data_IF_818862956497
#
_entry.id   IF_818862956497
#
_cell.length_a   1.000
_cell.length_b   1.000
_cell.length_c   1.000
_cell.angle_alpha   90.00
_cell.angle_beta   90.00
_cell.angle_gamma   90.00
#
_symmetry.space_group_name_H-M   'P 1'
#
loop_
_entity.id
_entity.type
_entity.pdbx_description
1 polymer ?
#
# COMPACT_ATOMS: atom_id res chain seq x y z
N UNK A 1 0.56 20.69 6.24
CA UNK A 1 0.72 20.40 4.51
C UNK A 1 0.45 21.90 4.29
N UNK A 2 -0.90 21.87 4.35
CA UNK A 2 -1.50 23.73 4.27
C UNK A 2 -0.76 24.51 4.84
N UNK A 3 -0.55 24.46 6.29
CA UNK A 3 0.07 25.77 7.11
C UNK A 3 1.18 25.92 6.71
N UNK A 4 1.88 25.13 6.34
CA UNK A 4 3.59 25.19 5.56
C UNK A 4 3.57 24.99 4.00
N UNK A 5 2.74 24.95 3.41
CA UNK A 5 2.84 24.64 1.77
C UNK A 5 1.83 26.09 1.10
N UNK A 6 0.86 26.15 1.98
CA UNK A 6 -0.03 26.82 0.96
C UNK A 6 -0.79 26.14 -0.34
N UNK A 7 -0.90 24.60 -0.27
CA UNK A 7 -1.28 24.26 -1.35
C UNK A 7 0.23 23.08 -1.16
N UNK A 8 -0.52 21.69 -1.58
CA UNK A 8 1.28 20.66 -2.61
C UNK A 8 1.04 21.06 -3.50
N UNK A 9 -0.42 21.48 -4.72
CA UNK A 9 -0.25 21.38 -5.93
C UNK A 9 -1.07 22.96 -6.18
N UNK A 10 -0.55 23.32 -7.50
CA UNK A 10 -1.07 24.82 -8.18
C UNK A 10 -1.46 24.75 -9.78
N UNK A 11 -3.11 25.48 -10.27
CA UNK A 11 -3.26 24.78 -11.35
C UNK A 11 -2.53 24.93 -12.60
N UNK A 12 -1.83 25.57 -12.35
CA UNK A 12 -0.31 25.86 -13.31
C UNK A 12 0.23 24.59 -13.21
N UNK A 13 0.60 23.74 -12.40
CA UNK A 13 1.18 22.47 -12.89
C UNK A 13 0.62 21.13 -13.89
N UNK A 14 -0.57 21.36 -14.00
CA UNK A 14 -1.70 20.93 -15.00
C UNK A 14 -2.72 21.38 -16.26
N UNK A 15 -1.61 22.49 -16.44
CA UNK A 15 -1.99 23.11 -17.55
C UNK A 15 -1.68 22.49 -18.76
N UNK A 16 -0.86 21.84 -19.02
CA UNK A 16 -0.52 20.62 -20.48
C UNK A 16 -1.77 19.19 -20.21
N UNK A 17 -2.55 19.13 -19.24
CA UNK A 17 -3.22 18.17 -19.11
C UNK A 17 -4.98 18.53 -19.89
N UNK A 18 -5.11 19.77 -20.04
CA UNK A 18 -6.04 20.57 -20.59
C UNK A 18 -5.93 21.08 -21.49
N UNK A 19 -7.14 21.48 -22.63
CA UNK A 19 -6.64 22.07 -23.91
C UNK A 19 -6.89 23.61 -23.39
N UNK A 20 -5.67 24.51 -23.90
CA UNK A 20 -5.99 25.90 -23.86
C UNK A 20 -7.25 26.67 -23.73
N UNK A 21 -7.92 26.38 -24.69
CA UNK A 21 -9.21 26.45 -24.88
C UNK A 21 -10.33 26.27 -24.20
N UNK A 22 -10.20 25.88 -23.02
CA UNK A 22 -10.50 25.67 -21.87
C UNK A 22 -10.29 25.49 -20.36
N UNK A 23 -10.64 26.57 -19.20
CA UNK A 23 -10.34 26.69 -18.57
C UNK A 23 -11.13 25.59 -17.59
N UNK A 24 -10.39 24.55 -16.69
CA UNK A 24 -11.03 23.51 -16.23
C UNK A 24 -12.54 24.21 -15.20
N UNK A 25 -13.98 23.68 -15.34
CA UNK A 25 -14.64 24.14 -14.41
C UNK A 25 -14.52 23.88 -12.82
N UNK A 26 -13.55 23.27 -12.49
CA UNK A 26 -13.04 22.75 -11.06
C UNK A 26 -11.00 22.68 -11.59
N UNK A 27 -11.18 23.49 -10.13
CA UNK A 27 -9.57 23.09 -10.41
C UNK A 27 -8.87 21.55 -10.23
N UNK A 28 -7.56 21.23 -10.85
CA UNK A 28 -7.05 20.16 -11.03
C UNK A 28 -5.77 19.86 -9.81
N UNK A 29 -5.74 21.33 -9.13
CA UNK A 29 -4.40 21.02 -8.26
C UNK A 29 -5.74 20.91 -6.51
N UNK A 30 -6.73 21.19 -6.57
CA UNK A 30 -8.33 20.74 -5.58
C UNK A 30 -8.42 19.31 -5.86
N UNK A 31 -8.37 18.92 -6.68
CA UNK A 31 -8.86 17.35 -7.64
C UNK A 31 -7.79 16.05 -6.92
N UNK A 32 -6.20 16.82 -7.58
CA UNK A 32 -5.57 16.30 -6.94
C UNK A 32 -5.59 15.82 -5.75
N UNK A 33 -5.58 16.98 -5.00
CA UNK A 33 -5.47 16.94 -3.40
C UNK A 33 -6.54 15.79 -2.56
N UNK A 34 -8.12 15.84 -3.37
CA UNK A 34 -9.02 14.87 -3.15
C UNK A 34 -8.70 13.67 -3.18
N UNK A 35 -7.73 13.56 -4.57
CA UNK A 35 -7.74 11.98 -4.51
C UNK A 35 -6.39 11.51 -3.91
N UNK A 36 -5.56 12.34 -3.21
CA UNK A 36 -4.81 11.89 -2.21
C UNK A 36 -5.32 11.48 -0.73
N UNK A 37 -6.55 12.38 -0.22
CA UNK A 37 -7.27 12.22 0.98
C UNK A 37 -7.95 11.35 0.54
N UNK A 38 -8.43 10.87 -0.52
CA UNK A 38 -9.53 10.14 -0.80
C UNK A 38 -8.41 8.34 -0.53
N UNK A 39 -7.49 8.29 -1.18
CA UNK A 39 -6.33 7.58 -0.80
C UNK A 39 -6.25 6.93 0.11
N UNK A 40 -5.69 8.18 1.30
CA UNK A 40 -4.85 8.24 2.60
C UNK A 40 -6.72 7.67 3.39
N UNK A 41 -7.45 8.13 2.94
CA UNK A 41 -8.60 7.71 4.39
C UNK A 41 -9.84 6.71 3.55
N UNK A 42 -9.02 5.89 2.48
CA UNK A 42 -9.75 4.70 2.11
C UNK A 42 -11.28 4.92 1.53
N UNK A 43 -11.82 5.98 0.48
CA UNK A 43 -12.60 6.44 0.61
C UNK A 43 -13.30 5.57 -0.75
N UNK A 44 -14.42 5.51 -1.19
CA UNK A 44 -15.01 5.63 -2.47
C UNK A 44 -15.10 7.16 -3.09
N UNK A 45 -15.55 7.33 -4.50
CA UNK A 45 -14.91 8.30 -5.02
C UNK A 45 -16.64 9.22 -4.30
N UNK A 46 -17.69 8.51 -4.13
CA UNK A 46 -18.49 9.22 -3.58
C UNK A 46 -18.51 9.32 -1.96
N UNK A 47 -17.86 8.61 -1.38
CA UNK A 47 -17.09 9.35 -0.06
C UNK A 47 -16.62 10.29 0.37
N UNK A 48 -15.32 10.74 -0.90
CA UNK A 48 -14.56 11.64 -1.15
C UNK A 48 -16.01 13.00 -1.53
N UNK A 49 -16.68 12.82 -2.42
CA UNK A 49 -17.26 14.04 -2.70
C UNK A 49 -18.08 14.41 -2.04
N UNK A 50 -18.75 13.29 -0.96
CA UNK A 50 -19.49 14.08 0.18
C UNK A 50 -18.58 14.39 1.19
N UNK A 51 -17.40 13.71 1.44
CA UNK A 51 -16.43 14.53 2.38
C UNK A 51 -15.73 15.88 1.93
N UNK A 52 -16.01 16.34 0.68
CA UNK A 52 -15.18 17.72 0.23
C UNK A 52 -16.99 18.38 1.04
N UNK A 53 -17.66 18.17 1.11
CA UNK A 53 -18.69 18.82 1.40
C UNK A 53 -19.10 19.17 2.68
N UNK A 54 -19.37 18.04 3.36
CA UNK A 54 -19.49 18.19 4.70
C UNK A 54 -18.54 17.96 6.06
N UNK A 55 -17.02 17.40 5.49
CA UNK A 55 -16.07 17.33 6.49
C UNK A 55 -15.20 18.32 6.80
N UNK A 56 -14.90 18.59 7.94
CA UNK A 56 -14.19 19.58 8.19
C UNK A 56 -12.53 19.38 7.81
N UNK A 57 -11.86 17.96 7.79
CA UNK A 57 -10.96 17.51 7.23
C UNK A 57 -10.23 17.94 6.03
N UNK A 58 -11.72 17.71 4.99
CA UNK A 58 -11.19 17.91 3.52
C UNK A 58 -11.31 19.68 2.97
N UNK A 59 -12.60 20.15 4.02
CA UNK A 59 -12.79 21.58 3.91
C UNK A 59 -11.62 22.51 4.66
N UNK A 60 -10.57 21.81 5.05
CA UNK A 60 -9.32 22.33 5.80
C UNK A 60 -7.94 22.11 4.68
N UNK A 61 -8.36 21.40 3.69
CA UNK A 61 -7.38 21.07 2.84
C UNK A 61 -7.94 21.92 1.69
N UNK A 62 -9.08 21.83 1.60
CA UNK A 62 -9.56 23.14 0.84
C UNK A 62 -10.53 24.17 0.39
N UNK A 63 -11.00 24.83 0.06
CA UNK A 63 -11.65 26.30 0.36
C UNK A 63 -12.86 26.04 1.51
N UNK A 64 -13.45 26.32 2.29
CA UNK A 64 -14.71 26.09 3.25
C UNK A 64 -15.51 25.88 2.68
N UNK A 65 -15.22 27.62 1.59
CA UNK A 65 -17.23 27.38 1.02
C UNK A 65 -17.12 26.54 -0.63
N UNK A 66 -16.37 25.55 -0.40
CA UNK A 66 -16.64 24.91 -2.10
C UNK A 66 -17.98 24.01 -1.65
N UNK A 67 -18.56 24.14 -2.65
CA UNK A 67 -19.89 23.17 -3.32
C UNK A 67 -19.67 22.00 -2.93
N UNK A 68 -18.51 21.18 -3.40
CA UNK A 68 -18.58 20.46 -3.79
C UNK A 68 -18.67 19.80 -5.46
N UNK A 69 -17.98 18.52 -5.77
CA UNK A 69 -18.54 18.74 -7.42
C UNK A 69 -19.40 17.00 -7.01
N UNK A 70 -19.69 16.67 -8.37
CA UNK A 70 -20.04 15.10 -9.16
C UNK A 70 -19.03 13.61 -8.92
N UNK A 71 -19.08 13.00 -8.32
CA UNK A 71 -18.30 11.69 -7.65
C UNK A 71 -17.47 11.50 -9.50
N UNK A 72 -18.58 11.57 -10.34
CA UNK A 72 -17.62 11.17 -11.60
C UNK A 72 -16.55 11.47 -11.80
N UNK A 73 -16.08 13.08 -11.27
CA UNK A 73 -15.12 14.15 -11.87
C UNK A 73 -13.42 13.53 -10.97
N UNK A 74 -13.95 12.80 -10.37
CA UNK A 74 -12.69 11.87 -9.41
C UNK A 74 -11.94 10.84 -10.49
N UNK A 75 -13.21 10.00 -11.12
CA UNK A 75 -12.95 8.93 -12.01
C UNK A 75 -12.38 9.70 -13.15
N UNK A 76 -12.83 10.56 -14.07
CA UNK A 76 -11.97 11.04 -15.13
C UNK A 76 -10.78 12.03 -14.80
N UNK A 77 -10.44 12.50 -13.44
CA UNK A 77 -9.28 13.05 -13.52
C UNK A 77 -8.23 12.23 -13.37
N UNK A 78 -8.47 10.66 -12.46
CA UNK A 78 -8.16 9.59 -12.53
C UNK A 78 -7.51 8.91 -13.81
N UNK A 79 -8.41 8.59 -14.81
CA UNK A 79 -8.29 8.21 -16.55
C UNK A 79 -7.12 9.28 -16.55
N UNK A 80 -7.10 10.40 -16.49
CA UNK A 80 -5.89 11.87 -16.82
C UNK A 80 -4.87 11.19 -16.18
N UNK A 81 -5.29 11.14 -15.43
CA UNK A 81 -3.78 10.70 -14.53
C UNK A 81 -2.78 9.55 -14.80
N UNK A 82 -3.26 9.00 -15.16
CA UNK A 82 -3.22 7.50 -15.74
C UNK A 82 -2.28 7.41 -17.57
N UNK A 83 -2.67 8.69 -17.48
CA UNK A 83 -2.11 8.44 -19.27
C UNK A 83 -0.44 9.52 -18.83
N UNK A 84 0.73 8.96 -19.64
CA UNK A 84 1.96 8.95 -19.80
C UNK A 84 2.19 8.99 -18.39
N UNK A 85 3.69 9.82 -18.03
CA UNK A 85 4.19 9.35 -16.97
C UNK A 85 3.37 10.87 -16.25
N UNK A 86 2.49 10.99 -16.28
CA UNK A 86 1.42 12.06 -15.34
C UNK A 86 1.76 12.12 -13.61
N UNK A 87 0.74 11.09 -13.57
CA UNK A 87 1.22 10.32 -12.24
C UNK A 87 2.61 10.49 -11.51
N UNK A 88 4.05 10.05 -12.11
CA UNK A 88 4.84 10.04 -11.87
C UNK A 88 5.62 11.85 -11.44
N UNK A 89 5.20 12.48 -12.46
CA UNK A 89 5.63 13.62 -12.72
C UNK A 89 4.90 14.68 -11.11
N UNK A 90 3.62 13.98 -11.20
CA UNK A 90 2.99 14.74 -10.14
C UNK A 90 3.28 14.26 -8.51
N UNK A 91 4.22 13.16 -8.39
CA UNK A 91 4.78 12.56 -7.38
C UNK A 91 6.14 13.34 -6.94
N UNK A 92 6.84 13.91 -8.40
CA UNK A 92 8.03 13.82 -7.80
C UNK A 92 7.79 15.57 -7.85
N UNK A 93 7.11 16.24 -8.35
CA UNK A 93 6.49 17.64 -8.12
C UNK A 93 6.41 17.46 -6.22
N UNK A 94 5.74 16.90 -5.69
CA UNK A 94 4.84 16.92 -4.72
C UNK A 94 6.48 16.58 -3.52
N UNK A 95 7.51 15.50 -4.12
CA UNK A 95 8.39 15.26 -3.10
C UNK A 95 9.50 16.61 -3.21
N UNK A 96 9.31 17.32 -4.38
CA UNK A 96 10.29 18.47 -4.67
C UNK A 96 9.62 19.76 -3.28
N UNK A 97 8.70 19.86 -3.79
CA UNK A 97 7.78 20.95 -2.61
C UNK A 97 8.03 20.64 -1.23
N UNK A 98 8.04 19.13 -0.82
CA UNK A 98 8.06 18.77 0.21
C UNK A 98 9.38 18.86 0.81
N UNK A 99 10.10 18.74 0.44
CA UNK A 99 11.91 18.73 0.29
C UNK A 99 12.12 20.47 0.43
N UNK A 100 11.61 21.44 -0.26
CA UNK A 100 11.75 22.73 -0.09
C UNK A 100 11.44 22.97 1.62
N UNK A 101 10.21 22.91 2.12
CA UNK A 101 10.04 23.50 3.31
C UNK A 101 10.58 22.34 4.68
N UNK A 102 11.75 21.73 4.34
CA UNK A 102 12.39 20.53 4.84
C UNK A 102 11.63 19.24 5.38
N UNK A 103 10.36 18.96 4.75
CA UNK A 103 9.71 18.01 5.35
C UNK A 103 10.14 16.36 4.87
N UNK A 104 11.15 16.59 4.24
CA UNK A 104 11.77 15.47 3.37
C UNK A 104 13.36 16.07 3.36
N UNK A 105 13.79 14.82 3.91
CA UNK A 105 15.67 15.25 3.73
C UNK A 105 15.93 14.59 2.57
N UNK A 106 17.21 15.45 1.89
CA UNK A 106 18.12 14.61 0.80
C UNK A 106 18.80 14.04 1.01
N UNK A 107 18.90 12.45 0.60
CA UNK A 107 20.21 11.68 0.38
C UNK A 107 20.92 12.12 -0.45
N UNK A 108 22.12 12.28 -0.29
CA UNK A 108 23.17 12.52 -1.14
C UNK A 108 22.98 11.48 -2.20
N UNK A 109 23.26 12.22 -3.51
CA UNK A 109 23.11 11.51 -4.63
C UNK A 109 23.96 10.26 -4.75
N UNK A 110 22.54 9.23 -5.30
CA UNK A 110 23.29 7.91 -5.74
C UNK A 110 22.84 8.03 -7.47
N UNK A 111 24.39 7.54 -7.91
CA UNK A 111 24.31 7.60 -9.18
C UNK A 111 23.54 7.05 -9.59
N UNK A 112 23.05 7.63 -11.26
CA UNK A 112 21.46 8.03 -11.89
C UNK A 112 22.12 6.25 -12.50
N UNK A 113 21.95 5.35 -12.43
CA UNK A 113 21.85 4.16 -13.23
C UNK A 113 20.65 3.11 -13.04
N UNK A 114 19.67 2.97 -14.25
CA UNK A 114 18.11 2.97 -14.07
C UNK A 114 18.54 1.54 -13.41
N UNK A 115 18.44 1.18 -12.41
CA UNK A 115 17.87 0.01 -11.61
C UNK A 115 17.07 -0.17 -10.09
N UNK A 116 16.19 -0.54 -9.90
CA UNK A 116 14.61 -0.66 -9.10
C UNK A 116 14.89 0.73 -8.33
N UNK A 117 13.28 1.58 -8.85
CA UNK A 117 12.57 1.87 -7.42
C UNK A 117 12.43 1.17 -6.23
N UNK A 118 13.61 1.86 -6.00
CA UNK A 118 13.63 1.11 -4.58
C UNK A 118 12.47 1.20 -3.43
N UNK A 119 12.28 -0.16 -3.47
CA UNK A 119 11.22 -0.25 -2.91
C UNK A 119 10.63 0.16 -1.68
N UNK A 120 10.02 1.36 -1.90
CA UNK A 120 9.13 2.12 -0.93
C UNK A 120 8.07 1.60 0.03
N UNK A 121 8.98 0.41 0.87
CA UNK A 121 8.61 -0.45 1.49
C UNK A 121 8.22 0.50 2.82
N UNK A 122 6.89 1.29 3.15
CA UNK A 122 6.67 1.24 4.49
C UNK A 122 7.11 -0.08 5.13
N UNK A 123 7.53 0.43 6.22
CA UNK A 123 7.73 -0.79 7.48
C UNK A 123 6.28 -0.72 7.75
N UNK A 124 5.86 -2.24 7.21
CA UNK A 124 4.68 -3.06 7.36
C UNK A 124 4.21 -3.51 8.77
N UNK A 125 4.03 -3.15 9.50
CA UNK A 125 3.43 -3.84 10.97
C UNK A 125 3.37 -5.81 10.27
N UNK A 126 3.25 -6.57 11.42
CA UNK A 126 3.45 -8.07 11.03
C UNK A 126 2.27 -8.33 10.28
N UNK A 127 1.30 -7.63 10.74
CA UNK A 127 -0.17 -7.85 10.31
C UNK A 127 -0.73 -6.90 8.72
N UNK A 128 0.00 -6.05 8.38
CA UNK A 128 -0.11 -5.72 7.32
C UNK A 128 0.92 -6.79 6.01
N UNK A 129 1.97 -6.80 6.69
CA UNK A 129 2.96 -7.91 6.03
C UNK A 129 2.07 -9.03 5.22
N UNK A 130 1.37 -9.86 6.33
CA UNK A 130 0.80 -11.14 5.77
C UNK A 130 -0.36 -10.72 5.24
N UNK A 131 -1.39 -9.31 5.35
CA UNK A 131 -2.23 -8.55 4.19
C UNK A 131 -2.02 -8.58 3.00
N UNK A 132 -0.66 -7.81 2.97
CA UNK A 132 0.00 -7.63 1.93
C UNK A 132 0.73 -9.16 1.28
N UNK A 133 1.20 -9.69 1.41
CA UNK A 133 1.18 -11.00 1.00
C UNK A 133 -0.01 -11.42 0.74
N UNK A 134 -1.09 -11.94 1.25
CA UNK A 134 -2.41 -12.42 0.50
C UNK A 134 -2.77 -12.10 -0.54
N UNK A 135 -2.73 -10.44 -0.87
CA UNK A 135 -3.15 -9.46 -1.67
C UNK A 135 -1.81 -10.01 -3.27
N UNK A 136 -0.90 -9.99 -2.73
CA UNK A 136 0.51 -10.43 -3.87
C UNK A 136 0.03 -11.56 -4.35
N UNK A 137 -0.35 -12.73 -3.63
CA UNK A 137 -0.66 -14.03 -4.04
C UNK A 137 -1.59 -14.16 -4.84
N UNK A 138 -2.74 -13.02 -4.59
CA UNK A 138 -4.06 -13.39 -5.58
C UNK A 138 -3.61 -12.17 -6.38
N UNK A 139 -3.03 -11.40 -6.73
CA UNK A 139 -2.60 -10.79 -8.30
C UNK A 139 -1.69 -11.54 -8.76
N UNK A 140 -1.01 -12.81 -8.31
CA UNK A 140 -0.30 -13.81 -8.81
C UNK A 140 -1.43 -14.15 -9.84
N UNK A 141 -2.37 -15.00 -8.99
CA UNK A 141 -3.12 -16.48 -9.18
C UNK A 141 -4.60 -15.52 -10.30
N UNK A 142 -4.65 -14.33 -10.25
CA UNK A 142 -5.42 -13.75 -11.26
C UNK A 142 -4.66 -13.06 -12.56
N UNK A 143 -3.26 -13.24 -12.25
CA UNK A 143 -2.64 -13.06 -13.78
C UNK A 143 -2.44 -14.59 -14.96
N UNK A 144 -1.93 -15.31 -13.46
CA UNK A 144 -1.52 -17.10 -14.54
C UNK A 144 -2.99 -17.64 -14.34
N UNK A 145 -4.17 -17.47 -13.60
CA UNK A 145 -5.23 -18.80 -13.06
C UNK A 145 -6.04 -18.23 -12.58
N UNK A 146 -7.03 -17.23 -13.18
CA UNK A 146 -7.74 -16.14 -12.61
C UNK A 146 -9.34 -17.36 -12.34
N UNK A 147 -9.31 -18.10 -12.93
CA UNK A 147 -11.01 -19.53 -12.81
C UNK A 147 -10.43 -20.23 -11.17
N UNK A 148 -9.48 -20.21 -10.92
CA UNK A 148 -9.38 -20.45 -9.27
C UNK A 148 -9.83 -19.44 -8.51
N UNK A 149 -10.29 -18.41 -8.70
CA UNK A 149 -9.94 -16.99 -7.90
C UNK A 149 -11.79 -17.15 -7.66
N UNK A 150 -12.47 -18.09 -8.40
CA UNK A 150 -14.16 -17.31 -8.68
C UNK A 150 -14.57 -18.02 -7.43
N UNK A 151 -14.34 -19.16 -7.24
CA UNK A 151 -14.89 -19.49 -5.60
C UNK A 151 -14.09 -18.93 -4.66
N UNK A 152 -13.07 -18.39 -4.52
CA UNK A 152 -12.60 -17.79 -3.31
C UNK A 152 -12.70 -16.30 -3.22
N UNK A 153 -13.59 -16.05 -4.08
CA UNK A 153 -13.21 -14.08 -3.77
C UNK A 153 -14.44 -13.75 -3.56
N UNK A 154 -15.09 -13.61 -2.66
CA UNK A 154 -16.18 -12.75 -2.23
C UNK A 154 -16.40 -11.65 -2.18
N UNK A 155 -17.45 -10.52 -1.86
CA UNK A 155 -17.25 -9.19 -1.78
C UNK A 155 -16.79 -8.34 -0.66
N UNK A 156 -16.48 -9.61 0.70
CA UNK A 156 -15.36 -9.48 1.70
C UNK A 156 -13.76 -9.66 1.42
N UNK A 157 -13.63 -10.62 0.31
CA UNK A 157 -12.24 -10.15 0.04
C UNK A 157 -11.94 -9.09 -0.83
N UNK A 158 -12.73 -8.75 -1.82
CA UNK A 158 -12.56 -7.40 -2.20
C UNK A 158 -12.56 -6.45 -1.60
N UNK A 159 -13.12 -6.42 -0.59
CA UNK A 159 -12.80 -5.45 0.70
C UNK A 159 -11.69 -5.04 1.69
N UNK A 160 -11.40 -6.23 1.91
CA UNK A 160 -10.04 -7.05 2.40
C UNK A 160 -8.72 -6.67 1.72
N UNK A 161 -8.30 -7.41 0.61
CA UNK A 161 -7.88 -7.51 0.20
C UNK A 161 -7.14 -6.83 -1.56
N UNK A 162 -8.64 -6.32 -1.89
CA UNK A 162 -8.51 -5.41 -3.19
C UNK A 162 -7.39 -4.44 -3.22
N UNK A 163 -7.22 -3.64 -1.88
CA UNK A 163 -6.10 -2.40 -2.18
C UNK A 163 -5.24 -2.50 -1.52
N UNK A 164 -3.96 -2.01 -1.96
CA UNK A 164 -2.46 -1.52 -0.87
C UNK A 164 -2.67 -1.69 0.27
N UNK A 165 -2.49 -2.75 1.11
CA UNK A 165 -2.60 -2.26 2.87
C UNK A 165 -2.52 -1.10 3.38
N UNK A 166 -2.85 -0.28 3.80
CA UNK A 166 -2.44 0.56 4.72
C UNK A 166 -3.37 0.40 6.34
N UNK A 167 -3.18 -0.08 7.42
CA UNK A 167 -3.10 -0.18 9.20
C UNK A 167 -3.07 1.36 9.71
N UNK A 168 -3.67 2.06 9.97
CA UNK A 168 -3.08 3.18 10.91
C UNK A 168 -2.69 2.31 12.27
N UNK A 169 -1.91 3.49 12.94
CA UNK A 169 -0.98 3.09 13.59
C UNK A 169 -1.90 2.53 15.18
N UNK A 170 -3.14 2.53 14.72
CA UNK A 170 -3.76 1.39 16.29
C UNK A 170 -4.88 1.19 14.84
N UNK A 171 -4.30 -0.36 14.59
CA UNK A 171 -5.74 -1.18 14.25
C UNK A 171 -6.65 -1.18 15.37
N UNK A 172 -7.64 -0.89 15.14
CA UNK A 172 -9.05 -1.26 16.12
C UNK A 172 -9.70 -3.05 15.76
N UNK A 173 -9.60 -3.79 16.79
CA UNK A 173 -9.45 -5.58 17.26
C UNK A 173 -8.50 -6.06 16.42
N UNK A 174 -6.83 -5.75 16.47
CA UNK A 174 -6.06 -6.65 16.47
C UNK A 174 -6.29 -7.89 16.69
N UNK A 175 -6.65 -8.38 17.55
CA UNK A 175 -6.84 -9.85 17.61
C UNK A 175 -7.50 -10.72 16.98
N UNK A 176 -8.73 -10.06 16.62
CA UNK A 176 -9.52 -10.54 15.43
C UNK A 176 -9.29 -10.62 14.14
N UNK A 177 -8.32 -9.40 13.63
CA UNK A 177 -7.86 -9.40 12.74
C UNK A 177 -6.69 -10.03 12.45
N UNK A 178 -5.84 -10.51 13.75
CA UNK A 178 -4.63 -11.47 12.93
C UNK A 178 -5.00 -13.15 13.16
N UNK A 179 -6.51 -13.09 13.22
CA UNK A 179 -7.08 -14.77 13.33
C UNK A 179 -7.71 -14.69 11.80
N UNK A 180 -8.25 -13.53 11.61
CA UNK A 180 -9.27 -13.60 10.43
C UNK A 180 -7.81 -13.97 9.24
N UNK A 181 -7.21 -12.93 9.70
CA UNK A 181 -6.23 -12.49 8.41
C UNK A 181 -5.15 -13.99 8.37
N UNK A 182 -4.80 -15.05 9.13
CA UNK A 182 -4.38 -16.12 9.11
C UNK A 182 -4.83 -16.96 8.49
N UNK A 183 -6.62 -17.28 9.02
CA UNK A 183 -7.29 -18.56 8.30
C UNK A 183 -7.88 -18.12 7.01
N UNK A 184 -7.63 -16.71 6.47
CA UNK A 184 -8.16 -16.36 5.30
C UNK A 184 -6.46 -16.79 4.29
N UNK A 185 -5.35 -16.59 4.74
CA UNK A 185 -4.25 -16.89 4.03
C UNK A 185 -4.53 -18.68 3.96
N UNK A 186 -5.10 -19.25 4.98
CA UNK A 186 -4.53 -21.00 5.35
C UNK A 186 -5.60 -21.48 4.09
N UNK A 187 -6.82 -20.75 3.82
CA UNK A 187 -7.99 -21.07 2.66
C UNK A 187 -7.49 -20.90 1.84
N UNK A 188 -6.78 -19.89 1.35
CA UNK A 188 -5.99 -19.67 -0.15
C UNK A 188 -5.05 -20.88 -0.28
N UNK A 189 -4.45 -21.37 0.56
CA UNK A 189 -3.07 -21.93 0.39
C UNK A 189 -3.91 -23.55 0.19
N UNK A 190 -4.32 -23.78 0.80
CA UNK A 190 -5.50 -25.00 0.48
C UNK A 190 -5.94 -24.82 -0.12
N UNK A 191 -6.94 -23.94 -1.10
CA UNK A 191 -7.37 -24.01 -2.19
C UNK A 191 -6.66 -24.04 -3.21
N UNK A 192 -5.76 -23.43 -3.47
CA UNK A 192 -4.72 -23.62 -4.40
C UNK A 192 -4.07 -24.59 -4.37
N UNK A 193 -3.46 -25.62 -3.26
CA UNK A 193 -3.14 -26.98 -3.06
C UNK A 193 -3.99 -27.79 -3.75
N UNK A 194 -5.51 -27.77 -3.62
CA UNK A 194 -6.02 -28.97 -4.31
C UNK A 194 -6.54 -28.35 -5.56
N UNK A 195 -6.39 -27.30 -6.06
CA UNK A 195 -6.76 -27.05 -7.25
C UNK A 195 -5.92 -26.30 -8.35
N UNK A 196 -5.11 -25.78 -7.90
CA UNK A 196 -3.74 -25.58 -8.61
C UNK A 196 -2.70 -25.90 -8.75
N UNK A 197 -2.23 -26.93 -8.76
CA UNK A 197 -1.02 -27.22 -8.64
C UNK A 197 0.41 -26.59 -9.09
N UNK A 198 0.27 -25.99 -10.13
CA UNK A 198 1.07 -25.73 -11.20
C UNK A 198 1.05 -24.10 -10.52
N UNK A 199 0.13 -23.62 -9.48
CA UNK A 199 0.02 -22.25 -9.16
C UNK A 199 0.94 -22.16 -8.04
N UNK A 200 0.80 -23.26 -7.20
CA UNK A 200 1.63 -23.31 -5.89
C UNK A 200 3.38 -22.78 -5.98
N UNK A 201 3.77 -23.03 -7.31
CA UNK A 201 5.19 -22.83 -6.76
C UNK A 201 5.66 -21.24 -7.44
N UNK A 202 4.92 -19.87 -7.61
CA UNK A 202 4.73 -19.05 -7.88
C UNK A 202 5.62 -18.08 -6.99
N UNK A 203 6.51 -17.15 -7.57
CA UNK A 203 7.00 -15.87 -6.37
C UNK A 203 6.35 -15.66 -5.14
N UNK A 204 5.38 -14.96 -5.63
CA UNK A 204 4.70 -14.50 -4.55
C UNK A 204 3.99 -15.45 -3.24
N UNK A 205 3.25 -16.83 -4.05
CA UNK A 205 2.71 -17.46 -3.03
C UNK A 205 3.54 -18.42 -2.47
N UNK A 206 4.59 -18.48 -2.78
CA UNK A 206 5.96 -19.02 -1.50
C UNK A 206 6.44 -17.96 -0.89
N UNK A 207 6.50 -16.62 -1.22
CA UNK A 207 6.52 -15.75 -0.46
C UNK A 207 5.50 -15.39 0.66
N UNK A 208 4.27 -15.71 0.42
CA UNK A 208 3.09 -15.92 1.33
C UNK A 208 3.26 -17.11 2.60
N UNK A 209 3.37 -18.41 2.10
CA UNK A 209 4.06 -19.57 2.69
C UNK A 209 5.12 -18.90 3.23
N UNK A 210 5.62 -18.58 3.57
CA UNK A 210 6.99 -18.03 4.33
C UNK A 210 6.82 -16.90 5.28
N UNK A 211 5.81 -16.12 4.60
CA UNK A 211 5.65 -15.25 5.53
C UNK A 211 4.59 -15.11 6.50
N UNK A 212 3.78 -16.67 5.86
CA UNK A 212 2.54 -17.04 7.22
C UNK A 212 3.70 -18.09 8.13
N UNK A 213 4.31 -18.86 7.80
CA UNK A 213 5.68 -19.81 8.84
C UNK A 213 6.74 -18.98 9.56
N UNK A 214 6.61 -17.59 9.47
CA UNK A 214 7.52 -16.63 10.07
C UNK A 214 6.32 -15.73 10.71
N UNK A 215 5.07 -16.03 10.80
CA UNK A 215 4.24 -15.01 11.71
C UNK A 215 3.34 -16.20 12.71
N UNK A 216 3.25 -17.37 12.18
CA UNK A 216 2.24 -18.18 12.98
C UNK A 216 2.71 -19.65 12.96
N UNK A 217 2.16 -20.22 13.68
CA UNK A 217 2.09 -21.39 14.01
C UNK A 217 1.25 -22.35 14.17
N UNK A 218 0.87 -23.73 14.51
CA UNK A 218 -0.24 -24.48 14.40
C UNK A 218 0.58 -25.24 15.98
N UNK A 219 -0.74 -25.13 17.05
CA UNK A 219 -1.01 -25.36 18.12
C UNK A 219 -0.80 -27.22 18.23
N UNK A 220 -0.30 -28.14 19.58
CA UNK A 220 -0.82 -29.34 19.09
C UNK A 220 -1.90 -30.26 18.47
N UNK A 221 -2.93 -28.86 18.89
CA UNK A 221 -4.55 -29.52 18.41
C UNK A 221 -4.87 -28.88 17.18
N UNK A 222 -3.79 -28.81 16.50
CA UNK A 222 -3.50 -27.94 14.82
C UNK A 222 -4.23 -26.41 14.22
N UNK A 223 -4.41 -25.91 16.14
CA UNK A 223 -5.15 -24.83 15.74
C UNK A 223 -4.02 -23.54 15.01
N UNK A 224 -4.12 -22.67 14.49
CA UNK A 224 -3.28 -21.55 13.71
C UNK A 224 -3.41 -20.43 14.72
N UNK A 225 -1.95 -20.65 15.25
CA UNK A 225 -1.56 -19.16 16.82
C UNK A 225 -0.65 -18.28 16.34
N UNK A 226 -0.89 -17.47 16.89
CA UNK A 226 -0.24 -16.05 16.65
C UNK A 226 1.37 -16.20 17.33
N UNK A 227 2.52 -16.30 16.45
CA UNK A 227 4.27 -16.08 17.11
C UNK A 227 4.31 -14.61 18.11
N UNK A 228 4.31 -14.89 19.24
CA UNK A 228 4.78 -13.93 20.21
C UNK A 228 6.48 -14.34 19.95
N UNK A 229 7.14 -12.94 20.49
CA UNK A 229 8.73 -12.87 20.99
C UNK A 229 8.80 -13.18 22.70
N UNK A 230 8.78 -14.45 22.69
CA UNK A 230 9.07 -15.19 23.93
C UNK A 230 10.20 -14.83 24.67
N UNK A 231 10.31 -14.89 25.89
CA UNK A 231 11.55 -15.19 25.94
C UNK A 231 12.57 -16.86 26.47
N UNK A 232 12.04 -17.49 26.22
CA UNK A 232 12.40 -18.77 26.35
C UNK A 232 11.43 -19.71 26.34
N UNK A 233 12.22 -21.15 25.31
CA UNK A 233 11.50 -21.98 25.07
C UNK A 233 9.78 -22.38 23.89
N UNK A 234 9.09 -20.91 23.74
CA UNK A 234 8.23 -20.72 22.66
C UNK A 234 8.67 -21.05 21.21
N UNK A 235 7.78 -20.87 20.58
CA UNK A 235 7.97 -20.95 18.96
C UNK A 235 8.76 -19.73 18.27
N UNK A 236 8.44 -18.32 19.20
CA UNK A 236 9.90 -17.68 18.83
C UNK A 236 9.64 -16.82 17.70
N UNK A 237 10.20 -15.53 17.32
CA UNK A 237 10.08 -15.27 16.15
C UNK A 237 11.66 -15.26 15.43
N UNK A 238 11.31 -15.59 14.11
CA UNK A 238 12.83 -15.53 13.15
C UNK A 238 13.41 -14.76 13.40
N UNK A 239 14.86 -15.09 13.80
CA UNK A 239 15.96 -13.92 13.68
C UNK A 239 15.79 -12.75 12.37
N UNK A 240 15.80 -11.50 12.50
CA UNK A 240 15.93 -10.40 11.51
C UNK A 240 16.07 -10.76 10.77
N UNK A 241 17.47 -11.45 10.54
CA UNK A 241 18.64 -11.65 9.42
C UNK A 241 17.92 -12.80 8.47
N UNK A 242 16.81 -13.80 8.60
CA UNK A 242 15.61 -14.51 8.27
C UNK A 242 14.59 -14.24 7.93
N UNK A 243 14.39 -13.15 8.31
CA UNK A 243 12.72 -12.25 8.33
C UNK A 243 12.37 -11.85 7.10
N UNK A 244 11.42 -12.31 6.44
CA UNK A 244 10.59 -11.78 5.24
C UNK A 244 10.17 -10.16 5.73
N UNK A 245 10.60 -9.21 4.60
CA UNK A 245 10.04 -8.08 4.83
C UNK A 245 8.83 -6.96 4.06
N UNK A 246 9.44 -7.94 3.19
CA UNK A 246 7.91 -7.80 1.65
C UNK A 246 7.88 -9.03 0.82
N UNK A 247 6.38 -9.46 0.44
CA UNK A 247 6.04 -10.49 -0.41
C UNK A 247 6.53 -10.38 -1.86
N UNK A 248 6.76 -8.92 -2.31
CA UNK A 248 7.57 -9.02 -3.93
C UNK A 248 8.80 -8.86 -4.00
N UNK A 249 10.04 -8.42 -2.79
CA UNK A 249 11.26 -9.28 -2.72
C UNK A 249 11.61 -9.72 -1.30
N UNK A 250 11.30 -11.23 -1.63
CA UNK A 250 11.99 -11.91 -0.48
C UNK A 250 13.41 -11.80 -0.13
N UNK A 251 14.05 -11.44 -0.99
CA UNK A 251 15.90 -11.02 -0.58
C UNK A 251 16.02 -9.98 0.36
N UNK A 252 14.77 -8.49 0.12
CA UNK A 252 14.93 -7.83 1.54
C UNK A 252 15.62 -8.21 2.56
N UNK A 253 15.99 -7.32 3.50
CA UNK A 253 16.28 -7.73 4.72
C UNK A 253 16.33 -6.44 5.15
N UNK A 254 15.72 -6.88 7.19
CA UNK A 254 16.33 -5.53 8.15
C UNK A 254 17.72 -6.02 8.59
N UNK A 255 18.36 -4.19 8.37
CA UNK A 255 19.80 -4.27 9.11
C UNK A 255 19.69 -3.32 10.10
N UNK A 256 19.39 -3.66 11.26
CA UNK A 256 19.98 -2.93 12.34
C UNK A 256 21.41 -2.69 12.86
N UNK A 257 22.02 -1.24 12.26
CA UNK A 257 22.83 -0.74 12.59
C UNK A 257 22.70 0.31 14.20
N UNK A 258 23.75 0.41 14.86
CA UNK A 258 23.50 0.94 16.00
C UNK A 258 22.87 2.71 15.43
N UNK A 259 22.25 3.22 16.66
CA UNK A 259 21.62 4.34 16.46
C UNK A 259 21.84 5.43 15.17
N UNK A 260 21.31 5.42 14.17
CA UNK A 260 20.93 6.17 13.13
C UNK A 260 20.84 5.80 11.78
N UNK A 261 19.44 5.15 11.54
CA UNK A 261 19.02 5.52 9.99
C UNK A 261 19.87 5.04 9.06
N UNK A 262 19.47 3.70 8.56
CA UNK A 262 20.55 2.96 7.49
C UNK A 262 20.07 2.41 6.02
N UNK A 263 20.78 2.31 5.22
CA UNK A 263 20.93 2.13 3.76
C UNK A 263 20.68 0.32 3.79
N UNK A 264 20.43 0.27 2.62
CA UNK A 264 20.27 -1.39 1.81
C UNK A 264 21.30 -1.35 0.70
N UNK A 265 21.84 -3.28 0.91
CA UNK A 265 22.58 -3.38 -0.63
C UNK A 265 22.86 -4.89 0.03
N UNK A 266 22.40 -5.84 -0.93
CA UNK A 266 23.32 -6.86 -0.73
C UNK A 266 24.65 -7.58 -0.70
N UNK A 267 25.27 -8.22 0.10
CA UNK A 267 26.57 -8.94 0.05
C UNK A 267 26.92 -9.04 -1.43
N UNK A 268 28.11 -8.98 -1.91
CA UNK A 268 28.39 -9.16 -3.25
C UNK A 268 28.80 -10.98 -2.84
N UNK A 269 28.70 -11.43 -4.71
CA UNK A 269 29.00 -12.70 -4.64
C UNK A 269 30.68 -12.31 -5.13
#
# INVERSE_FOLDING_TARGET
MRDRLDGLWYDEDFADWYPRDGRPGLSPAQLATVCVLQFLLGRSDRQAAEAVRCRIDFKYAMELDDPGFHHSVLADFRDRLAEDDRADRLLDLALARLKEVGLVRERTTQRTASTHVLAAVRDLTRLELITEAIRAALEEVAGTSPYLLDELIDEDWGRRYGRPVRLGKNPTKAKTRILATGNDAVRLLEHLYRHGADCTSGPRIQALRQIMAQNYHCDAAGHLRWRTAEKEGGPGLPPSSRAIVSPYDTSARYARHGHIISWKGSPPI
#
